data_IF_893369561877
#
_entry.id   IF_893369561877
#
_cell.length_a   1.000
_cell.length_b   1.000
_cell.length_c   1.000
_cell.angle_alpha   90.00
_cell.angle_beta   90.00
_cell.angle_gamma   90.00
#
_symmetry.space_group_name_H-M   'P 1'
#
loop_
_entity.id
_entity.type
_entity.pdbx_description
1 polymer ?
#
# COMPACT_ATOMS: atom_id res chain seq x y z
N UNK A 1 -15.57 -7.34 -21.19
CA UNK A 1 -16.37 -6.29 -22.50
C UNK A 1 -17.35 -6.95 -23.53
N UNK A 2 -16.77 -7.92 -23.92
CA UNK A 2 -17.99 -9.19 -24.77
C UNK A 2 -19.06 -8.83 -24.24
N UNK A 3 -19.89 -8.75 -23.12
CA UNK A 3 -20.97 -9.03 -22.67
C UNK A 3 -21.58 -7.85 -22.18
N UNK A 4 -21.05 -6.38 -22.39
CA UNK A 4 -20.82 -5.12 -21.49
C UNK A 4 -20.46 -3.92 -22.42
N UNK A 5 -21.26 -4.14 -23.69
CA UNK A 5 -20.59 -2.95 -25.05
C UNK A 5 -20.12 -1.49 -23.87
N UNK A 6 -21.56 -1.08 -23.24
CA UNK A 6 -21.52 0.15 -22.14
C UNK A 6 -20.22 0.73 -21.91
N UNK A 7 -19.52 -0.55 -21.22
CA UNK A 7 -18.23 -0.11 -20.58
C UNK A 7 -16.91 -0.17 -21.06
N UNK A 8 -17.11 -0.54 -22.46
CA UNK A 8 -15.73 -0.50 -23.69
C UNK A 8 -15.02 1.14 -23.49
N UNK A 9 -15.45 2.05 -23.33
CA UNK A 9 -14.79 3.64 -23.60
C UNK A 9 -14.17 3.20 -22.35
N UNK A 10 -14.97 2.63 -21.09
CA UNK A 10 -14.04 3.14 -19.86
C UNK A 10 -13.16 2.11 -18.78
N UNK A 11 -12.42 0.97 -20.17
CA UNK A 11 -11.79 -0.22 -19.66
C UNK A 11 -10.57 0.13 -19.92
N UNK A 12 -9.51 1.22 -20.85
CA UNK A 12 -8.51 1.56 -21.02
C UNK A 12 -8.40 2.42 -20.03
N UNK A 13 -9.24 3.85 -19.08
CA UNK A 13 -8.93 4.47 -18.83
C UNK A 13 -9.02 3.78 -17.19
N UNK A 14 -9.56 2.83 -16.85
CA UNK A 14 -9.21 1.85 -15.81
C UNK A 14 -8.96 0.72 -15.44
N UNK A 15 -7.62 0.62 -16.30
CA UNK A 15 -6.79 -0.85 -16.73
C UNK A 15 -5.86 -0.42 -15.57
N UNK A 16 -6.43 -1.55 -14.13
CA UNK A 16 -4.53 -1.36 -13.36
C UNK A 16 -5.06 -0.60 -12.13
N UNK A 17 -6.52 0.12 -12.34
CA UNK A 17 -7.56 0.78 -10.81
C UNK A 17 -7.97 -0.33 -10.08
N UNK A 18 -7.88 -0.16 -8.92
CA UNK A 18 -8.45 -1.07 -8.27
C UNK A 18 -9.17 0.12 -6.86
N UNK A 19 -10.66 -0.68 -5.97
CA UNK A 19 -11.11 0.11 -5.30
C UNK A 19 -10.42 0.42 -4.19
N UNK A 20 -10.64 1.36 -4.02
CA UNK A 20 -10.07 1.95 -2.63
C UNK A 20 -10.45 1.20 -1.33
N UNK A 21 -9.79 0.18 -0.47
CA UNK A 21 -10.55 -0.46 0.39
C UNK A 21 -10.63 0.37 1.75
N UNK A 22 -11.02 0.50 2.85
CA UNK A 22 -11.43 0.95 3.66
C UNK A 22 -10.15 0.69 4.84
N UNK A 23 -9.74 1.74 5.39
CA UNK A 23 -8.87 1.62 6.79
C UNK A 23 -8.97 1.14 8.10
N UNK A 24 -10.76 1.22 8.27
CA UNK A 24 -11.20 0.55 9.28
C UNK A 24 -10.74 -0.71 9.55
N UNK A 25 -10.31 -1.40 10.64
CA UNK A 25 -9.65 -2.60 10.85
C UNK A 25 -8.28 -2.87 9.93
N UNK A 26 -7.78 -1.91 9.56
CA UNK A 26 -6.56 -2.17 8.64
C UNK A 26 -5.75 -2.94 9.62
N UNK A 27 -5.66 -2.74 10.99
CA UNK A 27 -4.82 -4.00 11.85
C UNK A 27 -5.13 -4.49 12.40
N UNK A 28 -6.33 -4.62 12.94
CA UNK A 28 -7.47 -5.68 13.22
C UNK A 28 -6.69 -6.99 13.02
N UNK A 29 -5.97 -8.29 13.53
CA UNK A 29 -5.44 -9.28 13.85
C UNK A 29 -6.27 -10.05 14.67
N UNK A 30 -6.10 -11.42 14.19
CA UNK A 30 -6.85 -12.64 15.33
C UNK A 30 -5.64 -12.31 16.79
N UNK A 31 -4.50 -12.36 16.73
CA UNK A 31 -3.31 -12.43 17.72
C UNK A 31 -2.53 -11.65 17.01
N UNK A 32 -1.04 -11.71 17.77
CA UNK A 32 -0.18 -9.86 17.93
C UNK A 32 0.53 -10.18 16.72
N UNK A 33 1.07 -11.80 16.43
CA UNK A 33 2.28 -12.52 16.13
C UNK A 33 1.50 -12.94 14.34
N UNK A 34 -0.13 -12.52 13.72
CA UNK A 34 -0.41 -13.08 12.67
C UNK A 34 -0.15 -11.73 11.57
N UNK A 35 0.66 -12.21 10.71
CA UNK A 35 0.59 -11.68 9.34
C UNK A 35 0.11 -11.42 8.77
N UNK A 36 -0.62 -10.19 8.45
CA UNK A 36 -1.60 -9.92 7.93
C UNK A 36 -0.96 -8.95 6.55
N UNK A 37 -1.88 -9.75 5.46
CA UNK A 37 -1.32 -9.09 4.23
C UNK A 37 -1.81 -7.86 3.35
N UNK A 38 -1.31 -6.59 2.84
CA UNK A 38 -2.12 -5.61 2.44
C UNK A 38 -1.55 -5.67 1.08
N UNK A 39 -2.62 -4.72 0.35
CA UNK A 39 -2.67 -4.05 -0.79
C UNK A 39 -3.72 -5.48 -1.77
N UNK A 40 -4.24 -4.77 -2.84
CA UNK A 40 -4.99 -6.08 -3.67
C UNK A 40 -4.66 -7.54 -3.70
N UNK A 41 -3.00 -7.42 -4.02
CA UNK A 41 -2.72 -8.66 -4.03
C UNK A 41 -2.19 -9.38 -2.84
N UNK A 42 -1.98 -8.97 -1.73
CA UNK A 42 -1.04 -9.26 -0.25
C UNK A 42 0.29 -8.88 -0.40
N UNK A 43 0.42 -7.95 -1.54
CA UNK A 43 2.31 -8.25 -1.37
C UNK A 43 2.95 -7.40 -0.45
N UNK A 44 2.80 -6.44 0.35
CA UNK A 44 3.09 -6.20 1.81
C UNK A 44 2.44 -7.12 3.00
N UNK A 45 3.40 -7.53 4.04
CA UNK A 45 3.28 -7.47 5.14
C UNK A 45 3.47 -7.41 6.16
N UNK A 46 3.39 -5.74 6.21
CA UNK A 46 3.44 -5.07 7.46
C UNK A 46 2.76 -3.39 6.94
N UNK A 47 2.49 -3.05 7.74
CA UNK A 47 1.71 -1.41 7.44
C UNK A 47 2.86 -0.63 7.43
N UNK A 48 4.12 -0.85 7.96
CA UNK A 48 5.28 -0.11 8.02
C UNK A 48 5.51 0.14 6.25
N UNK A 49 5.54 -1.36 5.62
CA UNK A 49 5.88 -1.55 4.08
C UNK A 49 5.20 -1.41 3.45
N UNK A 50 3.83 -1.00 3.37
CA UNK A 50 2.75 -0.36 2.93
C UNK A 50 2.62 1.45 2.85
N UNK A 51 2.50 1.83 3.81
CA UNK A 51 2.91 3.43 3.99
C UNK A 51 4.53 3.90 3.63
N UNK A 52 5.39 3.07 3.64
CA UNK A 52 6.68 3.48 3.33
C UNK A 52 6.50 3.36 1.43
N UNK A 53 5.80 2.55 0.92
CA UNK A 53 5.52 2.42 -0.37
C UNK A 53 4.71 3.75 -1.10
N UNK A 54 3.47 3.94 -0.44
CA UNK A 54 2.95 5.40 -0.86
C UNK A 54 3.94 6.44 -0.25
N UNK A 55 5.01 6.44 0.29
CA UNK A 55 5.75 7.95 0.53
C UNK A 55 6.78 7.30 -0.46
N UNK A 56 7.58 6.60 -0.41
CA UNK A 56 8.29 6.60 -1.44
C UNK A 56 8.35 5.51 -3.02
N UNK A 57 7.46 5.31 -3.38
CA UNK A 57 7.36 4.87 -4.66
C UNK A 57 8.17 5.39 -5.90
N UNK A 58 7.94 6.77 -5.67
CA UNK A 58 8.41 7.55 -6.75
C UNK A 58 9.54 8.31 -6.63
N UNK A 59 10.01 7.87 -5.67
CA UNK A 59 10.97 8.47 -5.13
C UNK A 59 12.44 7.44 -5.44
N UNK A 60 12.19 6.19 -5.02
CA UNK A 60 13.00 4.75 -5.35
C UNK A 60 13.24 4.69 -6.90
N UNK A 61 14.46 4.04 -7.05
CA UNK A 61 14.18 3.88 -8.57
C UNK A 61 13.36 2.40 -8.97
N UNK A 62 13.31 1.92 -10.44
CA UNK A 62 12.96 0.38 -10.67
C UNK A 62 13.55 -0.45 -9.98
N UNK A 63 13.29 -1.44 -9.10
CA UNK A 63 14.15 -2.25 -9.22
C UNK A 63 14.95 -2.88 -10.40
N UNK A 64 16.03 -3.26 -10.70
CA UNK A 64 16.98 -3.80 -11.46
C UNK A 64 16.93 -5.63 -11.67
N UNK A 65 16.24 -6.40 -12.72
CA UNK A 65 16.47 -8.06 -12.52
C UNK A 65 18.30 -8.03 -12.61
N UNK A 66 18.49 -8.49 -11.51
CA UNK A 66 19.30 -9.54 -11.17
C UNK A 66 20.77 -8.19 -10.31
N UNK A 67 19.95 -6.91 -9.96
CA UNK A 67 20.64 -6.28 -9.17
C UNK A 67 20.94 -7.06 -7.70
N UNK A 68 21.24 -6.51 -6.94
CA UNK A 68 21.28 -6.57 -5.26
C UNK A 68 20.37 -5.88 -4.73
N UNK A 69 20.04 -4.93 -5.15
CA UNK A 69 18.45 -4.18 -4.76
C UNK A 69 17.70 -4.79 -3.95
N UNK A 70 17.28 -4.00 -2.68
CA UNK A 70 16.31 -4.74 -1.52
C UNK A 70 14.85 -4.06 -1.74
N UNK A 71 13.85 -4.41 -2.21
CA UNK A 71 12.70 -3.82 -2.38
C UNK A 71 11.88 -3.00 -1.41
N UNK A 72 11.57 -1.44 -1.54
CA UNK A 72 11.36 -0.56 -0.27
C UNK A 72 12.94 -0.14 0.77
N UNK A 73 13.82 -0.33 -0.01
CA UNK A 73 15.00 0.28 0.77
C UNK A 73 16.43 1.11 -0.10
N UNK A 74 15.63 0.54 -1.37
CA UNK A 74 16.96 1.25 -2.15
C UNK A 74 16.00 1.16 -3.95
N UNK A 75 14.58 0.11 -3.91
CA UNK A 75 14.19 0.24 -5.48
C UNK A 75 12.82 0.08 -5.17
N UNK A 76 11.76 0.32 -5.60
CA UNK A 76 10.69 -0.29 -5.77
C UNK A 76 10.40 -1.48 -7.04
N UNK A 77 9.74 -2.43 -7.24
CA UNK A 77 9.44 -3.31 -8.52
C UNK A 77 8.35 -2.37 -9.81
N UNK A 78 8.57 -2.90 -10.60
CA UNK A 78 8.13 -2.58 -11.40
C UNK A 78 6.81 -2.23 -11.34
N UNK A 79 5.38 -1.65 -11.76
CA UNK A 79 4.06 -1.80 -11.71
C UNK A 79 3.42 -3.01 -12.32
N UNK A 80 2.38 -3.59 -12.59
CA UNK A 80 2.03 -4.47 -13.09
C UNK A 80 1.35 -3.50 -14.63
N UNK A 81 0.55 -2.92 -14.00
CA UNK A 81 0.23 -2.02 -14.83
C UNK A 81 0.53 -0.28 -14.96
N UNK A 82 1.41 0.02 -15.91
CA UNK A 82 1.92 1.65 -16.31
C UNK A 82 1.08 2.80 -16.40
N UNK A 83 -0.05 2.33 -16.95
CA UNK A 83 -0.69 3.18 -17.72
C UNK A 83 -1.45 4.50 -17.08
N UNK A 84 -2.22 3.91 -15.67
CA UNK A 84 -3.39 5.29 -15.31
C UNK A 84 -2.57 5.45 -13.79
N UNK A 85 -0.97 5.19 -13.34
CA UNK A 85 -0.57 5.58 -12.14
C UNK A 85 -1.03 6.75 -11.69
N UNK A 86 -1.52 6.75 -10.57
CA UNK A 86 -2.00 8.22 -9.70
C UNK A 86 -0.34 8.67 -9.58
N UNK A 87 0.10 9.60 -9.87
CA UNK A 87 2.10 10.35 -9.49
C UNK A 87 1.43 11.79 -8.74
N UNK A 88 0.26 12.04 -8.55
CA UNK A 88 -0.30 13.67 -8.48
C UNK A 88 -0.33 13.34 -6.98
N UNK A 89 -0.90 12.77 -6.26
CA UNK A 89 -1.38 12.69 -5.22
C UNK A 89 -0.60 11.80 -4.21
N UNK A 90 0.47 10.70 -4.33
CA UNK A 90 1.38 10.14 -3.82
C UNK A 90 2.80 9.35 -4.63
N UNK A 91 3.69 8.91 -3.36
CA UNK A 91 4.46 7.85 -4.25
C UNK A 91 5.65 8.73 -3.90
N UNK A 92 5.52 10.30 -3.42
CA UNK A 92 6.58 11.24 -3.27
C UNK A 92 6.06 12.45 -1.92
N UNK A 93 5.74 11.86 -0.53
CA UNK A 93 4.36 12.50 0.12
C UNK A 93 6.02 13.16 1.11
N UNK A 94 6.96 12.85 0.94
CA UNK A 94 8.47 13.64 1.60
C UNK A 94 7.92 13.40 3.19
N UNK A 95 7.35 12.18 3.30
CA UNK A 95 7.40 11.69 4.98
C UNK A 95 8.62 11.70 5.63
N UNK A 96 8.86 11.97 6.98
CA UNK A 96 10.13 11.51 7.84
C UNK A 96 10.03 10.27 7.98
N UNK A 97 11.05 9.54 8.70
CA UNK A 97 10.20 7.85 9.40
C UNK A 97 9.41 8.78 10.87
N UNK A 98 9.54 9.77 11.44
CA UNK A 98 9.19 9.83 12.87
C UNK A 98 7.16 10.27 12.18
N UNK A 99 7.14 10.66 11.22
CA UNK A 99 5.60 10.43 10.48
C UNK A 99 5.01 9.38 10.09
N UNK A 100 6.13 8.56 8.98
CA UNK A 100 5.54 7.06 8.82
C UNK A 100 4.95 6.63 10.09
N UNK A 101 6.28 6.80 11.14
CA UNK A 101 5.71 5.77 12.36
C UNK A 101 4.13 6.38 12.81
N UNK A 102 4.39 7.31 13.07
CA UNK A 102 2.57 8.27 13.76
C UNK A 102 1.44 7.99 12.61
N UNK A 103 2.06 7.86 11.58
CA UNK A 103 0.51 7.15 10.68
C UNK A 103 0.23 5.94 10.49
N UNK A 104 1.28 4.35 10.85
CA UNK A 104 0.83 3.86 11.24
C UNK A 104 0.26 3.07 12.85
N UNK A 105 0.75 4.35 13.79
CA UNK A 105 0.05 4.65 15.06
C UNK A 105 -0.77 4.83 15.26
N UNK A 106 -1.32 5.69 14.18
CA UNK A 106 -2.77 6.13 14.69
C UNK A 106 -3.54 5.04 13.37
N UNK A 107 -3.13 4.62 12.22
CA UNK A 107 -4.06 3.12 11.70
C UNK A 107 -4.12 2.28 12.48
N UNK A 108 -3.35 1.70 13.60
CA UNK A 108 -3.97 0.49 14.82
C UNK A 108 -4.69 1.25 15.37
N UNK A 109 -4.64 2.46 15.72
CA UNK A 109 -6.28 2.79 16.50
C UNK A 109 -7.90 2.89 15.47
N UNK A 110 -7.83 2.26 14.46
CA UNK A 110 -8.96 1.94 13.76
C UNK A 110 -9.36 1.06 13.73
N UNK A 111 -8.94 -0.21 14.22
CA UNK A 111 -9.11 -1.32 14.66
C UNK A 111 -10.57 -1.10 15.86
N UNK A 112 -11.49 -2.49 15.63
CA UNK A 112 -12.92 -1.76 16.32
C UNK A 112 -12.51 -2.65 17.41
N UNK A 113 -12.86 -1.88 18.98
CA UNK A 113 -12.52 -2.72 20.22
C UNK A 113 -11.42 -2.66 20.49
N UNK A 114 -10.90 -1.57 19.65
CA UNK A 114 -9.57 -0.82 20.25
C UNK A 114 -9.44 -0.27 22.01
N UNK A 115 -8.75 -1.28 22.59
CA UNK A 115 -8.75 -0.73 24.08
C UNK A 115 -7.31 -0.53 24.32
N UNK A 116 -6.88 0.57 25.23
CA UNK A 116 -5.67 0.11 25.32
C UNK A 116 -4.91 -0.95 26.36
N UNK A 117 -3.85 -1.85 25.38
CA UNK A 117 -3.48 -3.11 25.79
C UNK A 117 -2.57 -2.69 27.44
N UNK A 118 -3.13 -2.82 28.62
CA UNK A 118 -2.24 -2.83 29.82
C UNK A 118 -0.93 -3.24 29.45
N UNK A 119 -0.39 -2.54 29.96
CA UNK A 119 1.63 -3.63 30.52
C UNK A 119 1.22 -4.17 31.78
N UNK A 120 0.96 -5.17 31.53
CA UNK A 120 1.22 -5.81 32.79
C UNK A 120 2.61 -6.89 31.85
#
# INVERSE_FOLDING_TARGET
>A
MQTRPDYAPHARPNLGKVKVSTLRNVDKRPFPSFVKAYAHNGYFKSLEAIVHFYNTRDVLPVCLAGDASTPGVDCWPAPEVGLNLNTVEMGNLGLSPQEEHAIVAFMRTLSDGYYERSKD
#
